data_IF_427414175034
#
_entry.id   IF_427414175034
#
_cell.length_a   1.000
_cell.length_b   1.000
_cell.length_c   1.000
_cell.angle_alpha   90.00
_cell.angle_beta   90.00
_cell.angle_gamma   90.00
#
_symmetry.space_group_name_H-M   'P 1'
#
loop_
_entity.id
_entity.type
_entity.pdbx_description
1 polymer ?
#
# COMPACT_ATOMS: atom_id res chain seq x y z
N UNK A 1 3.89 -6.82 -12.47
CA UNK A 1 4.90 -7.18 -11.20
C UNK A 1 4.77 -8.49 -11.01
N UNK A 2 3.41 -8.83 -11.37
CA UNK A 2 3.29 -10.94 -11.42
C UNK A 2 3.55 -11.20 -13.04
N UNK A 3 4.30 -12.00 -12.95
CA UNK A 3 5.03 -13.03 -13.86
C UNK A 3 3.43 -12.92 -14.94
N UNK A 4 4.09 -14.17 -16.23
CA UNK A 4 3.52 -14.73 -16.85
C UNK A 4 2.98 -16.16 -15.96
N UNK A 5 2.02 -17.10 -15.91
CA UNK A 5 1.61 -18.02 -15.62
C UNK A 5 1.92 -18.78 -16.85
N UNK A 6 2.63 -18.55 -18.13
CA UNK A 6 2.67 -19.73 -18.96
C UNK A 6 3.93 -20.60 -18.90
N UNK A 7 3.92 -21.30 -19.67
CA UNK A 7 4.63 -22.50 -19.61
C UNK A 7 6.37 -21.56 -19.90
N UNK A 8 7.15 -21.54 -19.75
CA UNK A 8 7.95 -20.97 -20.03
C UNK A 8 8.32 -19.49 -20.08
N UNK A 9 6.84 -18.38 -19.64
CA UNK A 9 6.81 -16.99 -19.07
C UNK A 9 7.88 -16.68 -18.31
N UNK A 10 7.92 -15.68 -18.08
CA UNK A 10 8.86 -14.95 -16.55
C UNK A 10 7.96 -15.13 -15.77
N UNK A 11 8.27 -15.49 -14.67
CA UNK A 11 7.50 -15.73 -13.38
C UNK A 11 7.42 -15.30 -11.92
N UNK A 12 7.96 -13.85 -12.63
CA UNK A 12 7.82 -12.38 -11.57
C UNK A 12 8.77 -12.31 -10.60
N UNK A 13 8.52 -11.12 -10.30
CA UNK A 13 9.98 -10.54 -9.38
C UNK A 13 9.96 -11.07 -8.10
N UNK A 14 8.55 -11.20 -7.88
CA UNK A 14 8.11 -11.64 -6.38
C UNK A 14 8.47 -13.10 -6.08
N UNK A 15 8.38 -14.08 -6.99
CA UNK A 15 9.03 -15.10 -6.75
C UNK A 15 10.65 -15.33 -6.61
N UNK A 16 11.04 -14.87 -7.35
CA UNK A 16 12.86 -14.25 -7.92
C UNK A 16 12.76 -14.21 -6.43
N UNK A 17 12.27 -13.30 -5.83
CA UNK A 17 13.22 -12.88 -4.41
C UNK A 17 12.45 -13.58 -3.06
N UNK A 18 11.34 -14.72 -3.49
CA UNK A 18 11.46 -15.71 -2.48
C UNK A 18 12.14 -16.73 -2.10
N UNK A 19 12.35 -16.93 -3.60
CA UNK A 19 13.82 -18.47 -3.95
C UNK A 19 14.58 -17.58 -3.39
N UNK A 20 15.43 -16.66 -3.56
CA UNK A 20 16.77 -16.25 -2.99
C UNK A 20 16.38 -15.97 -1.62
N UNK A 21 15.45 -15.47 -0.74
CA UNK A 21 15.60 -15.49 0.55
C UNK A 21 15.79 -17.09 1.05
N UNK A 22 15.07 -17.89 0.49
CA UNK A 22 14.92 -19.41 1.12
C UNK A 22 16.26 -19.76 1.07
N UNK A 23 17.07 -19.81 -0.55
CA UNK A 23 18.52 -20.03 -0.41
C UNK A 23 19.33 -19.08 1.06
N UNK A 24 18.81 -18.37 1.33
CA UNK A 24 19.78 -17.75 2.09
C UNK A 24 19.65 -18.10 3.34
N UNK A 25 20.52 -18.45 4.27
CA UNK A 25 20.53 -19.08 5.67
C UNK A 25 19.77 -18.27 6.37
N UNK A 26 18.88 -17.46 6.28
CA UNK A 26 18.53 -16.49 7.30
C UNK A 26 17.09 -16.72 8.54
N UNK A 27 17.65 -16.36 9.52
CA UNK A 27 17.09 -16.69 10.66
C UNK A 27 15.14 -16.56 10.71
N UNK A 28 14.32 -17.32 11.48
CA UNK A 28 12.99 -17.23 11.39
C UNK A 28 12.71 -16.04 11.00
N UNK A 29 12.76 -15.40 12.32
CA UNK A 29 12.04 -13.62 12.66
C UNK A 29 12.17 -13.04 11.54
N UNK A 30 13.79 -12.26 11.06
CA UNK A 30 14.23 -11.66 9.45
C UNK A 30 13.17 -12.40 8.27
N UNK A 31 13.11 -13.41 7.86
CA UNK A 31 12.36 -14.15 7.12
C UNK A 31 11.00 -13.55 7.08
N UNK A 32 10.26 -13.57 8.47
CA UNK A 32 8.93 -13.39 8.67
C UNK A 32 8.77 -12.02 8.48
N UNK A 33 9.39 -10.76 8.89
CA UNK A 33 9.63 -9.59 8.89
C UNK A 33 9.72 -9.17 7.24
N UNK A 34 10.61 -10.22 6.48
CA UNK A 34 10.54 -9.63 5.07
C UNK A 34 9.43 -10.19 4.05
N UNK A 35 9.09 -11.59 4.47
CA UNK A 35 7.39 -11.44 4.06
C UNK A 35 6.63 -10.64 4.82
N UNK A 36 6.26 -9.84 5.42
CA UNK A 36 5.53 -9.24 5.57
C UNK A 36 5.34 -8.19 4.89
N UNK A 37 6.77 -7.53 5.04
CA UNK A 37 7.13 -6.60 3.44
C UNK A 37 6.68 -6.79 2.41
N UNK A 38 7.38 -8.09 1.75
CA UNK A 38 6.76 -8.40 0.67
C UNK A 38 5.51 -8.68 0.16
N UNK A 39 4.57 -8.86 1.21
CA UNK A 39 3.01 -9.28 0.88
C UNK A 39 2.90 -7.79 1.07
N UNK A 40 2.88 -6.83 1.64
CA UNK A 40 2.67 -5.63 1.62
C UNK A 40 2.75 -4.98 0.09
N UNK A 41 4.06 -5.08 -0.49
CA UNK A 41 4.20 -4.13 -1.76
C UNK A 41 3.34 -5.67 -2.75
N UNK A 42 2.86 -6.95 -2.51
CA UNK A 42 1.82 -7.57 -3.41
C UNK A 42 0.56 -6.76 -3.65
N UNK A 43 -0.02 -6.73 -2.28
CA UNK A 43 -1.43 -5.98 -2.10
C UNK A 43 -1.15 -4.53 -2.74
N UNK A 44 -0.62 -4.03 -2.50
CA UNK A 44 -0.53 -2.38 -3.23
C UNK A 44 -0.46 -2.97 -5.00
N UNK A 45 0.71 -3.59 -5.49
CA UNK A 45 0.71 -3.97 -6.59
C UNK A 45 -0.62 -4.75 -7.40
N UNK A 46 -1.70 -5.30 -6.59
CA UNK A 46 -2.33 -5.78 -7.26
C UNK A 46 -4.15 -4.86 -7.21
N UNK A 47 -3.49 -3.86 -6.24
CA UNK A 47 -4.61 -2.53 -6.08
C UNK A 47 -5.80 -3.65 -4.85
N UNK A 48 -5.41 -4.36 -4.05
CA UNK A 48 -6.25 -4.85 -3.36
C UNK A 48 -5.90 -4.19 -1.82
N UNK A 49 -5.33 -2.84 -1.71
CA UNK A 49 -4.58 -2.08 -0.85
C UNK A 49 -4.72 -0.89 -1.34
N UNK A 50 -5.21 0.25 -0.99
CA UNK A 50 -5.23 1.27 -1.19
C UNK A 50 -3.88 2.41 -0.87
N UNK A 51 -3.86 2.41 -2.32
CA UNK A 51 -2.40 3.62 -1.52
C UNK A 51 -2.86 5.19 -1.05
N UNK A 52 -2.17 5.69 -0.11
CA UNK A 52 -2.17 7.11 0.37
C UNK A 52 -2.82 8.01 -0.40
N UNK A 53 -2.39 7.90 -1.65
CA UNK A 53 -2.45 9.04 -3.14
C UNK A 53 -3.89 8.76 -2.87
N UNK A 54 -4.27 7.19 -3.36
CA UNK A 54 -5.91 7.22 -3.45
C UNK A 54 -6.59 7.66 -2.03
N UNK A 55 -6.39 7.24 -0.66
CA UNK A 55 -6.90 7.66 0.16
C UNK A 55 -7.51 9.24 0.30
N UNK A 56 -6.43 9.98 0.09
CA UNK A 56 -6.26 11.12 0.08
C UNK A 56 -7.45 11.97 -1.16
N UNK A 57 -7.35 11.21 -2.35
CA UNK A 57 -8.05 11.77 -3.23
C UNK A 57 -9.75 11.34 -2.96
N UNK A 58 -10.02 10.14 -2.52
CA UNK A 58 -11.17 9.34 -1.66
C UNK A 58 -11.42 10.53 -1.07
N UNK A 59 -10.76 10.61 0.09
CA UNK A 59 -11.30 11.88 1.64
C UNK A 59 -11.79 13.04 1.02
N UNK A 60 -10.78 14.06 0.02
CA UNK A 60 -11.22 15.40 -0.61
C UNK A 60 -12.17 15.16 -1.42
N UNK A 61 -12.55 14.30 -2.25
CA UNK A 61 -13.96 13.87 -3.10
C UNK A 61 -15.27 13.98 -2.57
N UNK A 62 -14.93 13.49 -0.88
CA UNK A 62 -16.21 12.93 -0.12
C UNK A 62 -16.89 14.03 0.81
N UNK A 63 -15.48 15.02 0.78
CA UNK A 63 -15.21 15.98 2.21
C UNK A 63 -16.48 16.68 1.42
N UNK A 64 -17.72 16.99 2.35
CA UNK A 64 -18.75 17.92 2.42
C UNK A 64 -18.64 19.70 2.05
N UNK A 65 -17.40 20.14 2.18
CA UNK A 65 -16.82 22.10 1.73
C UNK A 65 -16.40 21.51 0.46
N UNK A 66 -16.00 20.45 -0.54
CA UNK A 66 -15.67 19.66 -1.58
C UNK A 66 -16.47 20.48 -2.63
N UNK A 67 -16.47 21.24 -3.62
CA UNK A 67 -17.67 21.89 -5.05
C UNK A 67 -17.40 20.85 -5.88
N UNK A 68 -16.25 20.07 -6.30
CA UNK A 68 -15.90 19.36 -7.55
C UNK A 68 -15.28 21.07 -8.18
N UNK A 69 -14.75 21.59 -7.85
CA UNK A 69 -13.44 22.96 -8.42
C UNK A 69 -12.28 22.21 -8.38
N UNK A 70 -12.06 21.18 -8.04
CA UNK A 70 -10.23 20.76 -7.91
C UNK A 70 -9.47 22.26 -6.76
N UNK A 71 -10.45 22.70 -6.37
CA UNK A 71 -9.86 23.26 -5.15
C UNK A 71 -9.70 22.85 -3.69
N UNK A 72 -9.28 22.71 -2.52
CA UNK A 72 -9.05 22.09 -1.89
C UNK A 72 -8.57 22.76 -0.72
N UNK A 73 -9.62 23.40 -0.30
CA UNK A 73 -9.49 24.63 1.08
C UNK A 73 -9.39 23.98 2.34
N UNK A 74 -8.76 25.41 3.24
CA UNK A 74 -7.57 25.00 4.35
C UNK A 74 -8.30 24.22 5.17
N UNK A 75 -9.98 24.34 5.35
CA UNK A 75 -10.69 23.67 5.96
C UNK A 75 -10.59 22.11 5.89
N UNK A 76 -10.53 21.72 4.37
CA UNK A 76 -10.74 20.11 4.11
C UNK A 76 -8.67 19.55 4.48
N UNK A 77 -7.86 20.60 4.24
CA UNK A 77 -6.62 19.97 4.62
C UNK A 77 -6.75 19.76 6.28
N UNK A 78 -6.87 20.46 6.98
CA UNK A 78 -7.09 20.38 8.23
C UNK A 78 -7.42 19.50 9.09
N UNK A 79 -8.99 18.86 7.88
CA UNK A 79 -9.46 17.80 8.58
C UNK A 79 -8.86 16.21 7.73
N UNK A 80 -8.19 16.24 6.93
CA UNK A 80 -6.99 15.55 5.91
C UNK A 80 -5.87 15.40 7.08
N UNK A 81 -5.56 16.38 7.66
CA UNK A 81 -4.14 15.85 8.50
C UNK A 81 -4.75 15.80 9.65
N UNK A 82 -5.59 15.89 10.10
CA UNK A 82 -6.45 15.69 11.56
C UNK A 82 -6.63 13.98 11.35
N UNK A 83 -7.26 13.36 10.16
CA UNK A 83 -7.23 12.14 9.76
C UNK A 83 -6.45 11.50 10.06
N UNK A 84 -5.06 12.21 9.13
CA UNK A 84 -3.89 11.47 9.34
C UNK A 84 -2.94 10.95 10.36
N UNK A 85 -3.44 11.88 10.92
CA UNK A 85 -2.81 11.89 12.80
C UNK A 85 -3.27 10.70 13.46
N UNK A 86 -4.75 10.77 13.15
CA UNK A 86 -5.35 9.61 14.15
C UNK A 86 -5.05 8.53 13.40
N UNK A 87 -5.29 8.02 12.53
CA UNK A 87 -4.93 7.13 11.59
C UNK A 87 -3.19 6.49 12.24
N UNK A 88 -2.49 7.17 12.05
CA UNK A 88 -0.82 7.16 12.49
C UNK A 88 -0.89 6.43 14.19
N UNK A 89 -1.92 7.04 15.19
CA UNK A 89 -1.42 7.09 16.39
C UNK A 89 -2.10 5.76 16.69
N UNK A 90 -3.31 5.57 15.72
CA UNK A 90 -4.26 3.59 15.69
C UNK A 90 -3.24 2.58 14.96
N UNK A 91 -2.34 3.19 14.53
CA UNK A 91 -1.20 2.17 13.55
C UNK A 91 -2.34 1.51 12.26
N UNK A 92 -3.47 2.10 11.81
CA UNK A 92 -4.25 1.44 10.97
C UNK A 92 -3.75 1.85 9.59
N UNK A 93 -3.87 1.10 8.59
CA UNK A 93 -3.92 1.31 7.47
C UNK A 93 -4.88 2.25 6.84
N UNK A 94 -4.63 2.94 6.06
CA UNK A 94 -5.43 3.57 4.99
C UNK A 94 -6.65 2.87 4.24
N UNK A 95 -7.89 2.56 4.58
CA UNK A 95 -8.73 1.78 3.67
C UNK A 95 -9.71 2.63 2.64
#
# INVERSE_FOLDING_TARGET
>A
MNGQVSSGGFPGLLPIVQNYLDSCNIDIESLSKLNKYLDFIKLRSSGALKTNARFFRDFVMNHPDYKNDSVVSEKIIFDLLSKCSELTDLNIPPS
#
